data_IF_129014128018
#
_entry.id   IF_129014128018
#
_cell.length_a   1.000
_cell.length_b   1.000
_cell.length_c   1.000
_cell.angle_alpha   90.00
_cell.angle_beta   90.00
_cell.angle_gamma   90.00
#
_symmetry.space_group_name_H-M   'P 1'
#
loop_
_entity.id
_entity.type
_entity.pdbx_description
1 polymer ?
#
# COMPACT_ATOMS: atom_id res chain seq x y z
N UNK A 1 3.07 13.62 20.77
CA UNK A 1 2.05 12.62 20.42
C UNK A 1 2.05 12.98 18.95
N UNK A 2 1.95 11.94 18.19
CA UNK A 2 1.67 12.17 16.54
C UNK A 2 0.56 12.25 16.29
N UNK A 3 0.28 12.98 15.92
CA UNK A 3 -1.65 13.15 15.46
C UNK A 3 -1.85 12.04 14.14
N UNK A 4 -0.87 11.72 13.27
CA UNK A 4 -1.55 11.02 12.02
C UNK A 4 -0.93 9.24 12.58
N UNK A 5 -0.50 8.85 13.64
CA UNK A 5 -0.78 8.16 13.66
C UNK A 5 -1.60 7.66 14.92
N UNK A 6 -2.54 8.82 15.75
CA UNK A 6 -3.91 8.66 16.34
C UNK A 6 -4.98 8.41 15.38
N UNK A 7 -5.13 9.13 14.43
CA UNK A 7 -5.68 9.20 13.10
C UNK A 7 -6.11 7.44 12.50
N UNK A 8 -5.23 7.56 12.22
CA UNK A 8 -4.71 5.99 11.97
C UNK A 8 -5.50 4.17 12.81
N UNK A 9 -4.95 5.02 14.28
CA UNK A 9 -5.69 4.09 14.92
C UNK A 9 -7.24 3.94 14.99
N UNK A 10 -7.41 5.40 15.08
CA UNK A 10 -8.95 6.21 14.79
C UNK A 10 -9.74 5.28 14.09
N UNK A 11 -8.95 5.51 12.47
CA UNK A 11 -9.42 5.02 11.01
C UNK A 11 -9.89 3.60 11.17
N UNK A 12 -9.04 2.69 11.58
CA UNK A 12 -8.62 1.06 12.08
C UNK A 12 -9.89 0.44 12.76
N UNK A 13 -10.33 1.06 14.08
CA UNK A 13 -10.98 0.91 15.26
C UNK A 13 -12.20 1.81 14.62
N UNK A 14 -12.42 2.89 13.95
CA UNK A 14 -13.72 3.28 14.09
C UNK A 14 -14.43 2.64 12.83
N UNK A 15 -13.65 1.96 11.73
CA UNK A 15 -14.62 1.08 10.94
C UNK A 15 -14.56 -0.73 11.05
N UNK A 16 -13.90 -1.58 12.07
CA UNK A 16 -14.10 -2.16 13.20
C UNK A 16 -15.52 -1.81 13.67
N UNK A 17 -15.25 -1.10 14.61
CA UNK A 17 -16.50 -0.80 14.83
C UNK A 17 -17.79 -1.09 14.31
N UNK A 18 -17.89 -0.23 13.13
CA UNK A 18 -18.71 -0.01 12.22
C UNK A 18 -18.97 -1.71 11.66
N UNK A 19 -18.03 -2.23 11.07
CA UNK A 19 -18.44 -3.66 10.85
C UNK A 19 -19.25 -4.12 11.81
N UNK A 20 -18.73 -4.56 13.21
CA UNK A 20 -19.32 -4.91 14.34
C UNK A 20 -20.68 -4.40 14.72
N UNK A 21 -21.22 -3.53 14.42
CA UNK A 21 -22.80 -2.64 14.44
C UNK A 21 -23.79 -3.21 13.17
N UNK A 22 -22.88 -3.48 12.09
CA UNK A 22 -23.65 -4.29 10.74
C UNK A 22 -23.58 -5.72 11.16
N UNK A 23 -23.05 -6.12 11.19
CA UNK A 23 -23.01 -8.09 11.47
C UNK A 23 -24.37 -8.20 11.71
N UNK A 24 -24.79 -7.95 13.13
CA UNK A 24 -26.23 -8.01 13.48
C UNK A 24 -27.52 -7.76 12.66
N UNK A 25 -27.08 -6.67 12.20
CA UNK A 25 -28.20 -6.05 11.29
C UNK A 25 -28.56 -7.27 10.43
N UNK A 26 -27.28 -7.73 9.73
CA UNK A 26 -27.81 -8.86 8.33
C UNK A 26 -27.61 -9.95 8.83
N UNK A 27 -28.00 -10.63 10.04
CA UNK A 27 -27.62 -11.76 10.83
C UNK A 27 -28.08 -12.98 9.71
N UNK A 28 -29.21 -12.23 9.11
CA UNK A 28 -30.34 -13.10 8.40
C UNK A 28 -29.65 -13.71 7.19
N UNK A 29 -28.71 -12.77 6.80
CA UNK A 29 -27.98 -13.22 5.37
C UNK A 29 -26.34 -13.32 5.58
N UNK A 30 -26.35 -14.90 5.67
CA UNK A 30 -24.49 -15.13 5.82
C UNK A 30 -23.77 -14.61 4.71
N UNK A 31 -24.20 -14.79 3.58
CA UNK A 31 -23.08 -14.03 2.49
C UNK A 31 -23.02 -12.67 2.99
N UNK A 32 -23.73 -11.95 3.85
CA UNK A 32 -23.36 -10.25 4.21
C UNK A 32 -22.41 -10.45 4.96
N UNK A 33 -23.06 -11.13 6.22
CA UNK A 33 -22.05 -11.54 7.16
C UNK A 33 -20.47 -11.94 7.13
N UNK A 34 -20.35 -12.65 5.59
CA UNK A 34 -18.75 -13.10 6.24
C UNK A 34 -18.79 -12.57 5.13
N UNK A 35 -19.05 -11.35 4.26
CA UNK A 35 -18.54 -10.20 3.49
C UNK A 35 -18.24 -9.03 4.77
N UNK A 36 -18.76 -8.84 5.21
CA UNK A 36 -18.35 -8.12 6.70
C UNK A 36 -17.47 -8.42 7.14
N UNK A 37 -17.23 -9.72 7.80
CA UNK A 37 -16.08 -11.01 8.36
C UNK A 37 -15.03 -10.28 7.57
N UNK A 38 -14.64 -10.31 6.30
CA UNK A 38 -13.56 -10.29 5.05
C UNK A 38 -13.32 -8.97 5.53
N UNK A 39 -14.20 -7.85 5.20
CA UNK A 39 -13.70 -6.29 5.68
C UNK A 39 -13.14 -6.25 6.91
N UNK A 40 -13.57 -6.56 7.72
CA UNK A 40 -12.83 -6.34 8.94
C UNK A 40 -11.51 -6.79 9.18
N UNK A 41 -11.57 -8.15 8.47
CA UNK A 41 -10.02 -9.03 8.15
C UNK A 41 -9.26 -7.72 7.80
N UNK A 42 -9.34 -7.27 7.08
CA UNK A 42 -8.65 -6.27 6.13
C UNK A 42 -8.29 -4.88 7.24
N UNK A 43 -9.17 -4.68 8.11
CA UNK A 43 -8.92 -3.67 8.95
C UNK A 43 -7.61 -4.15 9.98
N UNK A 44 -8.10 -5.40 10.64
CA UNK A 44 -7.18 -6.10 11.56
C UNK A 44 -6.14 -6.63 10.77
N UNK A 45 -5.50 -6.51 9.51
CA UNK A 45 -4.37 -6.68 8.67
C UNK A 45 -3.66 -5.15 9.25
N UNK A 46 -4.55 -4.27 8.46
CA UNK A 46 -3.20 -2.72 8.60
C UNK A 46 -3.59 -2.64 10.34
N UNK A 47 -4.42 -3.06 11.22
CA UNK A 47 -3.92 -3.15 12.96
C UNK A 47 -2.50 -4.04 13.25
N UNK A 48 -2.52 -4.99 12.94
CA UNK A 48 -1.15 -5.87 13.13
C UNK A 48 -0.17 -5.73 12.53
N UNK A 49 -0.27 -4.83 10.95
CA UNK A 49 0.85 -4.38 10.08
C UNK A 49 1.93 -3.36 10.98
N UNK A 50 1.01 -2.12 11.23
CA UNK A 50 1.32 -0.93 12.23
C UNK A 50 1.19 -0.99 13.27
N UNK A 51 0.69 -1.69 14.53
CA UNK A 51 0.76 -1.43 16.06
C UNK A 51 1.02 -2.97 16.20
N UNK A 52 1.25 -4.19 15.67
CA UNK A 52 1.39 -5.61 16.23
C UNK A 52 0.32 -6.09 17.17
N UNK A 53 0.27 -5.72 18.39
CA UNK A 53 -0.26 -5.68 19.53
C UNK A 53 -1.68 -5.43 19.75
N UNK A 54 -2.86 -5.82 19.59
CA UNK A 54 -4.10 -4.74 19.24
C UNK A 54 -4.95 -5.59 20.23
N UNK A 55 -5.90 -4.88 20.59
CA UNK A 55 -7.36 -5.80 21.26
C UNK A 55 -8.43 -6.11 19.93
N UNK A 56 -8.59 -7.73 20.25
CA UNK A 56 -9.59 -8.06 19.48
C UNK A 56 -10.86 -7.85 19.60
N UNK A 57 -11.63 -6.93 19.00
CA UNK A 57 -13.18 -6.51 19.21
C UNK A 57 -14.30 -6.82 18.13
N UNK A 58 -15.36 -8.04 18.36
CA UNK A 58 -15.80 -8.48 17.55
C UNK A 58 -17.81 -7.96 18.22
N UNK A 59 -17.24 -7.47 18.81
CA UNK A 59 -19.15 -6.52 19.62
C UNK A 59 -17.99 -5.00 19.86
N UNK A 60 -19.12 -4.06 20.14
CA UNK A 60 -19.39 -2.89 20.76
C UNK A 60 -19.57 -2.44 22.45
N UNK A 61 -19.83 -3.63 22.94
CA UNK A 61 -20.15 -3.49 24.37
C UNK A 61 -19.35 -3.61 25.29
N UNK A 62 -17.51 -4.05 25.15
CA UNK A 62 -17.15 -3.78 26.36
C UNK A 62 -15.85 -3.38 25.79
N UNK A 63 -14.77 -2.82 26.28
CA UNK A 63 -13.59 -2.75 26.45
C UNK A 63 -12.52 -4.23 26.24
N UNK A 64 -11.67 -4.36 25.26
CA UNK A 64 -10.98 -5.36 25.14
C UNK A 64 -9.91 -5.17 25.52
N UNK A 65 -8.91 -5.94 26.26
CA UNK A 65 -7.24 -6.53 26.47
C UNK A 65 -6.69 -6.13 25.54
N UNK A 66 -5.13 -6.00 25.27
CA UNK A 66 -4.47 -5.71 24.23
C UNK A 66 -4.28 -7.50 23.98
N UNK A 67 -4.35 -8.19 23.12
CA UNK A 67 -3.98 -9.17 22.13
C UNK A 67 -2.74 -9.51 21.55
N UNK A 68 -1.80 -10.49 21.72
CA UNK A 68 -0.70 -10.50 20.89
C UNK A 68 -0.63 -10.69 19.46
N UNK A 69 -0.04 -10.14 18.88
CA UNK A 69 0.82 -10.05 17.53
C UNK A 69 0.20 -11.54 16.64
N UNK A 70 0.65 -12.48 17.47
CA UNK A 70 0.19 -14.01 16.72
C UNK A 70 -1.50 -14.76 17.04
N UNK A 71 -2.13 -13.73 18.10
CA UNK A 71 -3.45 -14.08 18.47
C UNK A 71 -4.12 -12.94 17.18
N UNK A 72 -3.60 -12.22 17.52
CA UNK A 72 -4.85 -11.46 16.10
C UNK A 72 -4.05 -12.22 14.38
N UNK A 73 -3.11 -12.18 14.31
CA UNK A 73 -2.77 -13.26 13.30
C UNK A 73 -3.85 -14.03 13.15
N UNK A 74 -4.28 -15.21 13.94
CA UNK A 74 -4.61 -16.55 13.81
C UNK A 74 -6.41 -15.64 14.11
N UNK A 75 -7.06 -15.01 14.49
CA UNK A 75 -8.37 -14.33 14.12
C UNK A 75 -8.27 -13.66 12.72
N UNK A 76 -7.49 -13.09 12.14
CA UNK A 76 -7.74 -12.62 10.84
C UNK A 76 -7.23 -14.23 9.67
N UNK A 77 -7.10 -14.67 9.92
CA UNK A 77 -6.82 -16.13 9.16
C UNK A 77 -8.36 -16.97 9.40
N UNK A 78 -8.69 -17.12 10.92
CA UNK A 78 -9.83 -17.45 10.81
C UNK A 78 -11.13 -16.81 10.23
N UNK A 79 -11.52 -15.54 10.65
CA UNK A 79 -12.06 -14.82 9.43
C UNK A 79 -12.69 -15.08 8.44
N UNK A 80 -10.67 -14.60 7.41
CA UNK A 80 -10.81 -15.34 6.33
C UNK A 80 -11.31 -16.25 5.65
N UNK A 81 -10.56 -17.42 6.20
CA UNK A 81 -11.12 -18.62 5.82
C UNK A 81 -12.72 -19.56 6.18
N UNK A 82 -12.85 -18.73 7.48
CA UNK A 82 -14.69 -19.09 7.50
C UNK A 82 -15.27 -18.08 6.42
N UNK A 83 -15.13 -16.99 5.70
CA UNK A 83 -15.67 -16.49 5.10
C UNK A 83 -15.68 -17.11 3.26
N UNK A 84 -14.57 -16.61 2.73
CA UNK A 84 -14.14 -17.72 1.72
C UNK A 84 -15.32 -18.34 0.95
N UNK A 85 -15.78 -19.77 1.58
CA UNK A 85 -16.35 -20.17 0.96
C UNK A 85 -18.44 -19.66 0.94
N UNK A 86 -18.29 -18.28 1.34
CA UNK A 86 -19.67 -18.03 1.13
C UNK A 86 -19.64 -16.63 0.23
N UNK A 87 -18.69 -15.84 0.00
CA UNK A 87 -17.50 -15.01 -0.76
C UNK A 87 -18.93 -15.15 -2.34
N UNK A 88 -19.03 -14.21 -2.96
CA UNK A 88 -19.03 -13.91 -4.64
C UNK A 88 -17.85 -14.82 -4.86
N UNK A 89 -17.97 -15.66 -5.90
CA UNK A 89 -16.99 -16.65 -6.73
C UNK A 89 -16.14 -15.86 -8.23
N UNK A 90 -17.85 -14.75 -8.84
CA UNK A 90 -17.05 -14.15 -9.43
C UNK A 90 -16.60 -12.81 -9.43
N UNK A 91 -16.11 -12.04 -10.44
CA UNK A 91 -15.75 -10.84 -10.23
C UNK A 91 -16.87 -9.82 -9.36
N UNK A 92 -16.17 -9.03 -8.72
CA UNK A 92 -17.61 -8.41 -8.15
C UNK A 92 -17.27 -6.85 -7.79
N UNK A 93 -16.83 -5.80 -8.35
CA UNK A 93 -16.04 -4.91 -8.42
C UNK A 93 -15.61 -4.07 -6.82
N UNK A 94 -15.12 -3.33 -6.40
CA UNK A 94 -14.98 -3.16 -4.64
C UNK A 94 -16.15 -4.31 -3.93
N UNK A 95 -16.15 -5.34 -4.32
CA UNK A 95 -16.64 -5.87 -3.35
C UNK A 95 -15.36 -6.76 -2.63
N UNK A 96 -15.61 -7.83 -1.36
CA UNK A 96 -14.82 -8.73 -0.97
C UNK A 96 -15.52 -10.24 -1.67
N UNK A 97 -15.13 -10.63 -2.82
CA UNK A 97 -14.69 -11.45 -3.48
C UNK A 97 -14.06 -12.79 -3.09
N UNK A 98 -14.23 -14.09 -3.16
CA UNK A 98 -13.23 -15.20 -3.20
C UNK A 98 -11.85 -14.63 -3.46
N UNK A 99 -11.80 -14.35 -4.76
CA UNK A 99 -10.59 -14.08 -4.57
C UNK A 99 -10.00 -12.41 -4.54
N UNK A 100 -10.61 -11.60 -4.06
CA UNK A 100 -9.91 -10.93 -3.10
C UNK A 100 -9.44 -10.95 -1.78
N UNK A 101 -10.61 -11.91 -1.30
CA UNK A 101 -10.07 -13.02 0.48
C UNK A 101 -9.00 -13.78 0.50
N UNK A 102 -8.75 -14.18 -0.77
CA UNK A 102 -7.74 -15.42 -0.83
C UNK A 102 -6.20 -14.28 -0.94
N UNK A 103 -6.39 -13.36 -1.76
CA UNK A 103 -5.32 -12.87 -2.32
C UNK A 103 -4.80 -11.69 -1.04
N UNK A 104 -5.70 -11.37 -0.01
CA UNK A 104 -5.62 -10.86 1.45
C UNK A 104 -4.59 -12.16 2.05
N UNK A 105 -5.35 -13.55 2.19
CA UNK A 105 -4.94 -14.52 3.01
C UNK A 105 -3.40 -15.06 2.88
N UNK A 106 -3.30 -14.31 1.30
CA UNK A 106 -1.95 -14.79 0.77
C UNK A 106 -1.40 -13.99 1.15
N UNK A 107 -1.41 -12.30 1.41
CA UNK A 107 -0.26 -11.83 1.97
C UNK A 107 0.10 -11.99 3.51
N UNK A 108 -1.61 -12.19 4.41
CA UNK A 108 -1.33 -12.34 5.62
C UNK A 108 -0.25 -13.73 5.71
N UNK A 109 -0.59 -14.95 5.20
CA UNK A 109 0.30 -15.92 5.59
C UNK A 109 1.90 -16.09 5.26
N UNK A 110 2.32 -14.57 3.92
CA UNK A 110 3.51 -14.29 3.25
C UNK A 110 3.95 -13.81 4.66
N UNK A 111 3.49 -12.94 5.58
CA UNK A 111 3.81 -12.09 6.40
C UNK A 111 3.80 -13.16 8.11
N UNK A 112 3.36 -14.13 7.96
CA UNK A 112 3.68 -15.20 9.62
C UNK A 112 4.31 -14.90 9.93
N UNK A 113 5.98 -14.89 9.22
CA UNK A 113 6.71 -15.50 10.21
C UNK A 113 7.29 -14.03 11.12
N UNK A 114 6.52 -12.50 10.57
CA UNK A 114 6.73 -11.36 11.15
C UNK A 114 5.30 -11.17 12.39
N UNK A 115 4.33 -11.80 12.07
CA UNK A 115 3.82 -11.96 13.21
C UNK A 115 3.07 -12.93 13.81
N UNK A 116 3.38 -13.76 13.69
CA UNK A 116 3.64 -14.86 15.16
C UNK A 116 5.07 -15.53 15.34
N UNK A 117 5.89 -15.71 14.59
CA UNK A 117 7.25 -16.13 14.54
C UNK A 117 7.51 -17.26 14.49
N UNK A 118 6.79 -17.85 13.25
CA UNK A 118 6.80 -18.92 12.38
C UNK A 118 5.95 -18.92 10.94
N UNK A 119 7.07 -19.00 10.18
CA UNK A 119 6.61 -18.94 8.79
C UNK A 119 5.65 -19.83 8.06
N UNK A 120 4.63 -19.48 7.22
CA UNK A 120 3.95 -20.47 5.98
C UNK A 120 4.05 -20.17 4.84
N UNK A 121 5.48 -20.56 4.25
CA UNK A 121 5.44 -19.97 3.13
C UNK A 121 4.76 -21.04 2.28
N UNK A 122 4.74 -22.28 2.48
CA UNK A 122 3.76 -22.82 1.53
C UNK A 122 2.44 -22.84 1.15
N UNK A 123 1.43 -22.37 2.52
CA UNK A 123 0.43 -21.80 2.68
C UNK A 123 0.30 -20.14 2.13
N UNK A 124 0.94 -19.60 1.97
CA UNK A 124 1.19 -18.42 1.23
C UNK A 124 1.05 -18.62 -0.78
N UNK A 125 2.20 -19.44 -1.07
CA UNK A 125 2.17 -19.46 -2.14
C UNK A 125 1.23 -20.30 -2.87
N UNK A 126 0.33 -21.69 -2.36
CA UNK A 126 -0.71 -22.35 -2.48
C UNK A 126 -2.10 -21.00 -2.85
N UNK A 127 -2.46 -20.40 -1.59
CA UNK A 127 -3.46 -19.49 -1.67
C UNK A 127 -3.21 -18.11 -2.73
N UNK A 128 -1.97 -17.50 -3.05
CA UNK A 128 -1.97 -17.21 -4.43
C UNK A 128 -1.94 -17.93 -5.76
N UNK A 129 -1.10 -18.93 -5.72
CA UNK A 129 -1.75 -20.03 -6.78
C UNK A 129 -3.09 -20.00 -7.27
N UNK A 130 -4.00 -20.55 -6.36
CA UNK A 130 -5.66 -20.42 -6.09
C UNK A 130 -6.31 -19.18 -6.78
N UNK A 131 -5.58 -17.66 -6.71
CA UNK A 131 -5.87 -16.46 -7.42
C UNK A 131 -5.75 -16.18 -8.96
N UNK A 132 -4.34 -17.02 -9.20
CA UNK A 132 -3.32 -16.48 -10.45
C UNK A 132 -4.59 -17.47 -11.27
N UNK A 133 -4.77 -18.93 -10.88
CA UNK A 133 -5.43 -19.65 -11.73
C UNK A 133 -6.88 -19.71 -11.11
N UNK A 134 -7.47 -18.69 -10.88
CA UNK A 134 -8.67 -18.60 -10.26
C UNK A 134 -9.89 -18.94 -11.84
N UNK A 135 -10.83 -19.23 -11.96
CA UNK A 135 -11.73 -19.21 -13.50
C UNK A 135 -12.14 -17.66 -13.76
N UNK A 136 -11.88 -16.57 -12.71
CA UNK A 136 -12.20 -15.12 -13.30
C UNK A 136 -11.23 -14.55 -14.26
N UNK A 137 -10.31 -15.44 -14.52
CA UNK A 137 -8.99 -15.19 -15.52
C UNK A 137 -8.68 -13.98 -15.52
N UNK A 138 -7.89 -13.79 -14.28
CA UNK A 138 -7.34 -12.24 -14.07
C UNK A 138 -6.15 -11.66 -14.78
N UNK A 139 -6.22 -10.70 -15.47
CA UNK A 139 -4.83 -10.95 -16.05
C UNK A 139 -3.81 -9.12 -16.07
N UNK A 140 -2.39 -9.26 -16.34
CA UNK A 140 -2.00 -8.56 -16.09
C UNK A 140 -2.34 -7.44 -16.97
N UNK A 141 -2.52 -5.99 -16.87
CA UNK A 141 -2.37 -4.87 -17.94
C UNK A 141 -1.14 -5.14 -18.50
N UNK A 142 -1.43 -4.41 -19.84
CA UNK A 142 -0.35 -4.07 -20.96
C UNK A 142 0.63 -3.06 -20.05
N UNK A 143 0.56 -2.14 -19.77
CA UNK A 143 1.51 -1.15 -18.48
C UNK A 143 0.74 -0.78 -17.27
N UNK A 144 1.76 -1.15 -16.33
CA UNK A 144 1.33 -0.99 -14.81
C UNK A 144 0.60 0.26 -14.31
N UNK A 145 0.99 1.39 -14.87
CA UNK A 145 0.37 2.73 -15.32
C UNK A 145 -1.37 2.49 -15.79
N UNK A 146 -1.96 1.61 -16.39
CA UNK A 146 -3.22 1.79 -16.81
C UNK A 146 -4.07 1.03 -15.85
N UNK A 147 -3.36 0.33 -14.68
CA UNK A 147 -4.36 0.46 -13.41
C UNK A 147 -4.36 1.60 -12.60
N UNK A 148 -3.71 2.51 -13.04
CA UNK A 148 -3.90 3.58 -12.02
C UNK A 148 -4.35 4.94 -12.58
N UNK A 149 -5.33 5.03 -13.88
CA UNK A 149 -5.88 6.20 -14.39
C UNK A 149 -7.11 6.66 -13.57
N UNK A 150 -7.36 7.77 -14.12
CA UNK A 150 -8.68 8.26 -13.23
C UNK A 150 -9.54 7.07 -13.37
N UNK A 151 -10.37 7.05 -14.54
CA UNK A 151 -11.04 5.58 -14.23
C UNK A 151 -10.92 4.11 -14.68
N UNK A 152 -10.20 4.02 -13.66
CA UNK A 152 -9.74 2.41 -12.92
C UNK A 152 -10.12 1.63 -13.15
N UNK A 153 -11.49 1.55 -12.89
CA UNK A 153 -12.76 0.65 -11.80
C UNK A 153 -12.84 -0.79 -13.45
N UNK A 154 -12.47 -0.27 -14.85
CA UNK A 154 -12.30 -1.77 -16.06
C UNK A 154 -11.54 -2.22 -15.73
N UNK A 155 -10.15 -2.03 -14.87
CA UNK A 155 -8.69 -2.73 -14.65
C UNK A 155 -8.86 -4.44 -14.84
N UNK A 156 -8.95 -5.27 -15.56
CA UNK A 156 -8.54 -6.67 -15.58
C UNK A 156 -7.67 -7.19 -14.40
N UNK A 157 -6.54 -6.52 -13.65
CA UNK A 157 -5.65 -6.75 -13.10
C UNK A 157 -5.75 -6.49 -11.67
N UNK A 158 -7.04 -5.20 -11.17
CA UNK A 158 -7.31 -4.93 -10.08
C UNK A 158 -8.53 -6.20 -9.40
N UNK A 159 -7.94 -6.84 -8.33
CA UNK A 159 -8.70 -8.07 -7.82
C UNK A 159 -9.88 -6.96 -6.62
N UNK A 160 -8.93 -5.84 -5.66
CA UNK A 160 -10.03 -5.24 -4.84
C UNK A 160 -9.54 -3.64 -5.01
N UNK A 161 -10.04 -2.84 -5.17
CA UNK A 161 -10.10 -1.65 -5.19
C UNK A 161 -10.85 -0.89 -4.41
N UNK A 162 -10.92 0.38 -3.72
CA UNK A 162 -11.90 1.20 -2.54
C UNK A 162 -12.22 2.74 -3.22
N UNK A 163 -13.24 2.55 -4.13
CA UNK A 163 -13.98 3.51 -4.99
C UNK A 163 -13.52 4.77 -4.33
N UNK A 164 -13.32 5.80 -4.97
CA UNK A 164 -12.97 7.82 -5.11
C UNK A 164 -13.74 7.80 -6.04
N UNK A 165 -14.56 9.26 -5.35
CA UNK A 165 -14.99 10.28 -6.37
C UNK A 165 -14.81 11.80 -5.68
N UNK A 166 -14.19 12.56 -6.41
CA UNK A 166 -13.73 13.87 -6.28
C UNK A 166 -15.12 14.52 -5.70
N UNK A 167 -15.93 14.15 -5.65
CA UNK A 167 -17.46 14.94 -5.33
C UNK A 167 -18.29 14.10 -4.43
N UNK A 168 -17.92 12.92 -4.55
CA UNK A 168 -19.13 12.17 -3.69
C UNK A 168 -18.52 11.35 -2.79
N UNK A 169 -17.03 10.86 -2.81
CA UNK A 169 -16.47 9.86 -1.98
C UNK A 169 -14.79 10.58 -2.27
N UNK A 170 -14.81 11.31 -1.47
CA UNK A 170 -13.55 12.03 -1.38
C UNK A 170 -12.32 11.61 -0.47
N UNK A 171 -11.31 11.68 -0.82
CA UNK A 171 -10.01 11.50 0.26
C UNK A 171 -8.61 10.75 -0.72
N UNK A 172 -9.18 10.08 -1.95
CA UNK A 172 -7.31 10.40 -2.95
C UNK A 172 -7.31 11.41 -3.08
N UNK A 173 -6.21 11.86 -2.36
CA UNK A 173 -5.62 13.06 -2.40
C UNK A 173 -4.08 13.03 -2.74
N UNK A 174 -3.40 11.76 -3.34
CA UNK A 174 -2.19 11.91 -3.89
C UNK A 174 -1.51 13.14 -4.63
N UNK A 175 -2.12 13.48 -5.59
CA UNK A 175 -1.67 14.66 -6.51
C UNK A 175 -1.74 15.90 -5.57
N UNK A 176 -2.44 15.98 -4.00
CA UNK A 176 -2.20 17.42 -3.65
C UNK A 176 -0.60 16.81 -2.29
N UNK A 177 -0.29 15.63 -2.43
CA UNK A 177 0.26 15.63 -1.65
C UNK A 177 2.07 15.13 -2.63
N UNK A 178 1.99 15.01 -3.60
CA UNK A 178 3.54 14.72 -4.45
C UNK A 178 3.80 15.90 -5.01
N UNK A 179 2.96 16.85 -5.60
CA UNK A 179 2.63 17.90 -6.65
C UNK A 179 3.37 19.36 -5.81
N UNK A 180 4.17 19.83 -6.47
CA UNK A 180 4.89 21.15 -5.98
C UNK A 180 3.33 22.33 -6.09
N UNK A 181 3.31 23.30 -5.55
CA UNK A 181 2.47 24.23 -5.45
C UNK A 181 1.91 24.76 -6.42
N UNK A 182 3.33 25.33 -7.36
CA UNK A 182 2.83 25.81 -8.88
C UNK A 182 2.42 24.50 -9.68
N UNK A 183 2.50 23.24 -9.53
CA UNK A 183 1.84 22.55 -10.59
C UNK A 183 0.21 22.12 -10.76
N UNK A 184 -0.08 23.43 -9.85
CA UNK A 184 -1.20 23.85 -10.11
C UNK A 184 -1.99 24.23 -11.70
N UNK A 185 -1.06 24.99 -11.81
CA UNK A 185 -0.86 25.76 -13.48
C UNK A 185 -0.69 24.55 -14.32
N UNK A 186 0.41 23.61 -14.26
CA UNK A 186 0.53 22.14 -14.69
C UNK A 186 -0.67 21.19 -15.32
N UNK A 187 -1.89 21.24 -14.29
CA UNK A 187 -2.69 20.62 -13.95
C UNK A 187 -4.15 20.71 -14.16
N UNK A 188 -4.30 22.20 -14.06
CA UNK A 188 -5.17 23.55 -14.20
C UNK A 188 -6.15 22.71 -13.09
N UNK A 189 -5.51 22.70 -11.40
CA UNK A 189 -6.09 22.38 -10.59
C UNK A 189 -6.91 23.23 -9.58
N UNK A 190 -7.80 23.19 -8.98
CA UNK A 190 -8.84 24.03 -8.40
C UNK A 190 -8.23 24.58 -7.37
N UNK A 191 -7.43 23.55 -6.49
CA UNK A 191 -6.35 23.77 -5.15
C UNK A 191 -5.12 23.78 -5.40
N UNK A 192 -4.30 24.41 -4.77
CA UNK A 192 -2.63 24.29 -4.86
C UNK A 192 -2.51 23.17 -4.16
N UNK A 193 -1.52 21.78 -4.89
CA UNK A 193 -0.69 20.85 -3.74
C UNK A 193 -0.17 21.12 -2.86
N UNK A 194 0.87 20.42 -2.09
CA UNK A 194 1.20 20.92 -0.47
C UNK A 194 3.07 20.31 -0.92
N UNK A 195 3.47 19.93 -1.59
CA UNK A 195 4.74 19.71 -1.92
C UNK A 195 4.97 18.55 -1.02
N UNK A 196 4.28 17.47 -0.36
CA UNK A 196 4.56 16.99 0.87
C UNK A 196 5.27 15.46 0.58
N UNK A 197 5.16 14.91 -0.58
CA UNK A 197 5.92 13.43 -0.55
C UNK A 197 6.60 13.43 -1.52
N UNK A 198 7.76 13.11 -1.85
CA UNK A 198 8.87 12.69 -2.92
C UNK A 198 9.45 11.58 -2.58
N UNK A 199 10.28 11.12 -3.50
CA UNK A 199 11.16 9.92 -4.12
C UNK A 199 12.67 10.11 -3.92
N UNK A 200 13.07 9.72 -3.23
CA UNK A 200 14.93 9.75 -2.86
C UNK A 200 15.67 8.90 -4.42
N UNK A 201 16.78 9.59 -4.31
CA UNK A 201 17.44 9.39 -5.33
C UNK A 201 17.88 7.78 -5.71
N UNK A 202 18.13 6.84 -4.38
CA UNK A 202 18.40 5.44 -4.42
C UNK A 202 17.38 4.86 -4.93
N UNK A 203 15.60 5.27 -4.89
CA UNK A 203 15.13 4.04 -5.29
C UNK A 203 14.73 4.83 -6.08
N UNK A 204 14.77 6.28 -7.14
CA UNK A 204 14.53 6.04 -8.41
C UNK A 204 15.26 5.85 -9.46
N UNK A 205 16.47 5.77 -9.14
CA UNK A 205 17.72 5.38 -9.74
C UNK A 205 17.63 4.05 -9.76
N UNK A 206 16.86 3.50 -9.02
CA UNK A 206 16.57 1.88 -9.06
C UNK A 206 15.68 0.97 -10.60
N UNK A 207 15.40 1.89 -10.86
CA UNK A 207 15.03 1.77 -11.75
C UNK A 207 15.85 1.87 -13.48
N UNK A 208 15.28 0.31 -13.69
CA UNK A 208 16.14 0.30 -15.23
C UNK A 208 16.08 1.16 -16.32
N UNK A 209 17.62 1.37 -17.25
CA UNK A 209 17.09 2.36 -18.40
C UNK A 209 16.16 1.19 -19.40
N UNK A 210 14.88 2.16 -19.61
CA UNK A 210 13.82 1.58 -20.38
C UNK A 210 12.44 1.10 -20.20
N UNK A 211 12.98 1.10 -18.57
CA UNK A 211 11.87 0.27 -17.44
C UNK A 211 10.63 1.32 -17.54
N UNK A 212 9.33 0.84 -18.76
CA UNK A 212 8.30 1.72 -18.96
C UNK A 212 7.52 1.95 -17.22
N UNK A 213 8.11 1.44 -16.20
CA UNK A 213 7.71 2.18 -14.82
C UNK A 213 7.99 3.31 -14.56
N UNK A 214 9.47 3.90 -15.05
CA UNK A 214 9.77 5.01 -14.86
C UNK A 214 8.69 5.89 -15.51
N UNK A 215 7.95 6.23 -16.20
CA UNK A 215 6.69 7.15 -16.53
C UNK A 215 6.12 7.74 -15.52
N UNK A 216 5.95 6.71 -14.22
CA UNK A 216 5.42 7.60 -13.20
C UNK A 216 6.01 8.86 -12.55
N UNK A 217 7.44 8.71 -12.77
CA UNK A 217 8.16 10.03 -12.41
C UNK A 217 7.84 11.36 -12.96
N UNK A 218 8.11 12.48 -12.29
CA UNK A 218 7.95 14.11 -12.62
C UNK A 218 9.17 14.37 -11.85
N UNK A 219 10.39 14.68 -12.44
CA UNK A 219 11.58 15.13 -12.51
C UNK A 219 11.66 16.17 -13.22
N UNK A 220 12.93 17.45 -12.97
CA UNK A 220 13.33 18.59 -13.97
C UNK A 220 12.37 19.39 -13.96
N UNK A 221 12.95 20.31 -15.22
CA UNK A 221 12.18 21.36 -15.06
C UNK A 221 10.69 21.20 -15.50
N UNK A 222 9.62 22.20 -14.81
CA UNK A 222 7.99 21.79 -14.52
C UNK A 222 7.97 23.09 -15.71
N UNK A 223 6.38 22.66 -15.71
CA UNK A 223 5.89 23.59 -17.29
C UNK A 223 4.60 23.72 -17.08
N UNK A 224 3.63 25.11 -17.02
CA UNK A 224 2.62 25.47 -16.80
C UNK A 224 1.86 24.81 -18.31
N UNK A 225 0.28 24.17 -18.17
CA UNK A 225 -0.09 23.97 -19.01
C UNK A 225 0.14 25.03 -20.83
N UNK A 226 0.51 26.25 -20.60
CA UNK A 226 0.19 27.35 -21.26
C UNK A 226 2.11 26.76 -21.94
N UNK A 227 2.51 25.94 -21.37
CA UNK A 227 4.08 25.83 -22.07
C UNK A 227 5.41 26.54 -21.24
N UNK A 228 4.96 27.90 -21.11
CA UNK A 228 5.58 28.69 -19.83
C UNK A 228 6.58 28.03 -18.41
N UNK A 229 7.53 28.48 -18.65
CA UNK A 229 8.91 27.71 -17.58
C UNK A 229 8.13 27.70 -15.62
N UNK A 230 8.14 27.31 -14.91
CA UNK A 230 7.51 27.35 -13.57
C UNK A 230 8.45 27.62 -12.77
N UNK A 231 8.37 28.78 -11.64
CA UNK A 231 9.51 28.97 -10.26
C UNK A 231 8.49 28.69 -9.78
N UNK A 232 9.64 28.59 -8.50
CA UNK A 232 9.26 28.51 -6.96
C UNK A 232 9.08 29.05 -6.45
N UNK A 233 8.88 29.51 -5.30
CA UNK A 233 8.36 30.81 -4.33
C UNK A 233 9.38 31.78 -4.30
N UNK A 234 10.74 31.39 -5.05
CA UNK A 234 11.81 32.40 -4.99
C UNK A 234 12.34 32.61 -6.52
N UNK A 235 11.47 32.71 -7.18
CA UNK A 235 11.73 33.31 -8.36
C UNK A 235 13.14 32.09 -9.32
N UNK A 236 13.40 30.78 -8.83
CA UNK A 236 14.11 30.43 -9.57
C UNK A 236 13.50 29.07 -10.47
N UNK A 237 14.19 28.57 -11.12
CA UNK A 237 13.74 27.95 -11.86
C UNK A 237 12.79 26.37 -11.61
N UNK A 238 11.41 25.96 -11.12
CA UNK A 238 10.72 25.35 -10.63
C UNK A 238 11.30 23.90 -11.11
N UNK A 239 12.61 22.63 -10.66
CA UNK A 239 13.27 21.58 -12.00
C UNK A 239 13.34 20.90 -10.68
N UNK A 240 12.90 19.81 -10.22
CA UNK A 240 12.53 18.23 -9.54
C UNK A 240 14.35 18.09 -9.45
N UNK A 241 14.86 17.72 -8.09
CA UNK A 241 16.22 16.79 -8.50
C UNK A 241 15.71 15.71 -7.25
N UNK A 242 16.89 14.79 -8.17
CA UNK A 242 16.79 13.62 -7.51
C UNK A 242 17.22 13.54 -6.04
N UNK A 243 18.41 14.34 -5.87
CA UNK A 243 19.83 14.12 -5.18
C UNK A 243 20.16 15.63 -4.30
N UNK A 244 20.32 15.23 -3.13
CA UNK A 244 20.75 16.71 -2.26
C UNK A 244 21.28 15.87 -0.99
N UNK A 245 22.02 16.76 -0.47
CA UNK A 245 22.84 16.25 0.99
C UNK A 245 22.07 16.45 2.23
N UNK A 246 21.41 17.20 2.36
CA UNK A 246 20.65 17.94 3.58
C UNK A 246 19.23 17.20 3.98
N UNK A 247 19.42 16.44 5.16
CA UNK A 247 17.94 15.96 5.18
C UNK A 247 17.15 16.47 6.65
N UNK A 248 17.27 17.33 6.98
CA UNK A 248 16.49 18.97 7.18
C UNK A 248 16.92 19.96 6.93
N UNK A 249 15.79 20.92 5.87
CA UNK A 249 16.19 21.57 4.72
C UNK A 249 15.14 22.80 5.29
N UNK A 250 15.84 23.80 5.73
CA UNK A 250 14.98 25.03 5.29
C UNK A 250 14.68 25.95 4.30
N UNK A 251 13.58 27.11 4.52
CA UNK A 251 13.86 27.82 3.13
C UNK A 251 14.71 28.75 2.65
N UNK A 252 15.93 28.50 3.75
CA UNK A 252 17.14 29.21 3.10
C UNK A 252 17.68 28.35 2.13
N UNK A 253 17.42 26.36 2.10
CA UNK A 253 18.35 26.03 0.94
C UNK A 253 17.83 26.03 0.19
N UNK A 254 18.45 26.25 -1.09
CA UNK A 254 18.35 26.60 -2.67
C UNK A 254 17.19 25.23 -3.04
N UNK A 255 17.29 24.28 -2.45
CA UNK A 255 16.76 22.87 -3.12
C UNK A 255 15.68 22.73 -2.25
N UNK A 256 15.04 23.42 -1.33
CA UNK A 256 13.89 23.09 -0.46
C UNK A 256 12.86 22.69 -0.55
N UNK A 257 12.33 23.25 -1.82
CA UNK A 257 11.11 23.91 -2.46
C UNK A 257 11.01 22.21 -3.69
N UNK A 258 12.58 22.18 -4.36
CA UNK A 258 12.64 21.13 -5.26
C UNK A 258 12.87 19.95 -5.18
N UNK A 259 13.75 19.95 -3.73
CA UNK A 259 13.95 18.26 -3.84
C UNK A 259 12.88 17.12 -3.89
N UNK A 260 13.55 15.97 -4.07
CA UNK A 260 13.00 15.04 -4.32
C UNK A 260 11.97 14.72 -5.56
N UNK A 261 12.16 13.84 -6.08
CA UNK A 261 11.29 13.27 -7.58
C UNK A 261 9.63 13.08 -7.29
N UNK A 262 8.65 13.40 -8.17
CA UNK A 262 7.20 13.48 -7.79
C UNK A 262 6.65 12.35 -8.24
N UNK A 263 5.82 11.70 -8.14
CA UNK A 263 4.93 10.65 -8.66
C UNK A 263 3.95 11.11 -9.01
N UNK A 264 3.39 10.79 -10.18
CA UNK A 264 1.72 10.43 -11.09
C UNK A 264 1.69 8.93 -11.16
N UNK A 265 1.96 8.12 -10.43
CA UNK A 265 1.57 6.98 -10.50
C UNK A 265 0.15 6.24 -10.88
N UNK A 266 -0.57 7.09 -9.63
CA UNK A 266 -1.74 7.46 -9.46
C UNK A 266 -1.71 8.72 -10.27
N UNK A 267 -2.83 8.85 -11.75
CA UNK A 267 -2.78 9.85 -12.71
C UNK A 267 -3.41 11.03 -12.61
N UNK A 268 -2.38 12.21 -12.52
CA UNK A 268 -3.22 13.45 -12.15
C UNK A 268 -4.48 13.84 -12.97
N UNK A 269 -5.50 13.81 -12.01
CA UNK A 269 -6.72 14.28 -12.81
C UNK A 269 -6.53 15.66 -13.20
N UNK A 270 -6.29 15.77 -13.96
CA UNK A 270 -6.70 17.06 -15.22
C UNK A 270 -7.84 18.14 -15.02
N UNK A 271 -7.85 19.81 -14.34
CA UNK A 271 -8.91 20.34 -14.43
C UNK A 271 -9.84 20.30 -13.28
N UNK A 272 -9.13 19.44 -12.00
CA UNK A 272 -10.01 18.88 -11.10
C UNK A 272 -10.41 20.09 -10.41
N UNK A 273 -11.61 20.16 -9.84
CA UNK A 273 -12.26 21.66 -8.99
C UNK A 273 -11.75 21.26 -7.49
N UNK A 274 -11.74 20.22 -7.43
CA UNK A 274 -11.14 19.52 -6.02
C UNK A 274 -9.86 19.33 -5.31
N UNK A 275 -9.25 19.09 -4.06
CA UNK A 275 -8.32 18.78 -3.86
C UNK A 275 -7.97 17.03 -4.22
N UNK A 276 -9.35 16.33 -3.79
CA UNK A 276 -9.43 14.97 -4.12
C UNK A 276 -9.76 14.13 -5.24
N UNK A 277 -8.84 13.16 -5.99
CA UNK A 277 -9.15 12.51 -6.99
C UNK A 277 -10.36 11.72 -7.40
N UNK A 278 -11.03 11.52 -8.49
CA UNK A 278 -11.52 9.99 -8.58
C UNK A 278 -11.04 8.87 -9.12
N UNK A 279 -9.81 8.71 -8.83
CA UNK A 279 -9.06 7.40 -9.15
C UNK A 279 -9.12 6.43 -7.83
N UNK A 280 -9.75 5.30 -8.25
CA UNK A 280 -9.69 4.27 -7.27
C UNK A 280 -8.50 3.97 -6.52
N UNK A 281 -8.39 3.74 -5.16
CA UNK A 281 -7.36 3.10 -4.81
C UNK A 281 -6.71 1.61 -4.94
N UNK A 282 -6.03 1.27 -5.46
CA UNK A 282 -5.96 -0.30 -5.61
C UNK A 282 -5.31 -0.68 -4.33
N UNK A 283 -6.13 -1.83 -3.77
CA UNK A 283 -5.78 -2.43 -2.33
C UNK A 283 -4.84 -3.64 -2.84
N UNK A 284 -5.46 -4.91 -3.41
CA UNK A 284 -5.17 -5.74 -4.13
C UNK A 284 -4.73 -6.31 -5.88
N UNK A 285 -3.92 -6.49 -6.81
CA UNK A 285 -3.78 -6.61 -7.56
C UNK A 285 -2.94 -7.95 -8.33
N UNK A 286 -3.29 -8.58 -9.24
CA UNK A 286 -2.56 -9.62 -9.88
C UNK A 286 -1.04 -9.41 -9.56
N UNK A 287 -0.61 -8.55 -9.92
CA UNK A 287 0.86 -8.17 -10.01
C UNK A 287 1.20 -8.18 -8.42
N UNK A 288 0.96 -8.01 -7.91
CA UNK A 288 1.48 -8.01 -6.25
C UNK A 288 1.35 -9.48 -5.79
N UNK A 289 -0.03 -10.34 -6.19
CA UNK A 289 -0.06 -11.53 -6.38
C UNK A 289 0.75 -12.66 -6.65
N UNK A 290 1.30 -12.50 -7.90
CA UNK A 290 2.18 -12.92 -8.33
C UNK A 290 3.97 -12.74 -7.87
N UNK A 291 3.69 -11.53 -7.38
CA UNK A 291 4.93 -11.34 -6.78
C UNK A 291 4.78 -12.33 -5.02
N UNK A 292 3.95 -12.11 -4.32
CA UNK A 292 3.74 -13.29 -3.48
C UNK A 292 3.99 -14.29 -3.75
N UNK A 293 3.59 -15.07 -4.82
CA UNK A 293 3.97 -16.10 -4.91
C UNK A 293 5.33 -16.54 -5.22
N UNK A 294 5.95 -15.71 -6.07
CA UNK A 294 7.16 -15.41 -6.42
C UNK A 294 8.59 -15.72 -5.27
N UNK A 295 7.99 -14.58 -4.27
CA UNK A 295 8.64 -14.99 -2.74
C UNK A 295 8.62 -16.07 -2.03
N UNK A 296 7.07 -16.48 -2.12
CA UNK A 296 6.79 -17.81 -1.74
C UNK A 296 7.48 -18.90 -2.23
N UNK A 297 7.65 -19.11 -3.32
CA UNK A 297 8.31 -20.14 -3.94
C UNK A 297 10.02 -20.02 -3.93
N UNK A 298 10.14 -19.02 -3.82
CA UNK A 298 11.89 -18.41 -2.74
C UNK A 298 12.58 -18.89 -2.14
N UNK A 299 11.54 -18.40 -1.20
CA UNK A 299 11.23 -19.10 0.04
C UNK A 299 11.18 -20.79 0.72
N UNK A 300 10.54 -21.23 -0.43
CA UNK A 300 10.11 -22.75 -0.35
C UNK A 300 11.60 -23.35 -0.90
N UNK A 301 12.63 -22.78 -1.94
CA UNK A 301 13.66 -23.69 -2.58
C UNK A 301 13.62 -23.40 -4.00
N UNK A 302 12.12 -23.35 -4.16
CA UNK A 302 11.52 -23.42 -5.87
C UNK A 302 11.51 -22.13 -6.55
N UNK A 303 13.22 -22.12 -6.81
CA UNK A 303 13.98 -20.83 -7.32
C UNK A 303 13.42 -20.88 -9.08
N UNK A 304 12.85 -21.70 -9.80
CA UNK A 304 12.70 -21.78 -10.92
C UNK A 304 11.32 -21.09 -11.09
N UNK A 305 10.39 -21.27 -10.58
CA UNK A 305 9.37 -20.78 -10.40
C UNK A 305 9.42 -19.73 -9.52
N UNK A 306 10.13 -18.88 -8.71
CA UNK A 306 10.54 -17.67 -8.48
C UNK A 306 11.02 -16.69 -9.34
N UNK A 307 11.33 -17.31 -10.24
CA UNK A 307 12.26 -16.58 -11.26
C UNK A 307 10.98 -16.34 -12.47
N UNK A 308 10.49 -17.54 -12.98
CA UNK A 308 9.22 -17.30 -14.29
C UNK A 308 8.24 -16.18 -13.58
N UNK A 309 8.30 -16.47 -12.03
CA UNK A 309 6.96 -14.93 -11.68
C UNK A 309 7.67 -13.50 -11.72
N UNK A 310 9.12 -13.60 -11.58
CA UNK A 310 9.70 -12.28 -11.76
C UNK A 310 9.50 -11.40 -13.06
N UNK A 311 10.02 -13.03 -13.69
CA UNK A 311 10.07 -12.43 -15.13
C UNK A 311 8.97 -12.24 -16.06
N UNK A 312 8.05 -13.03 -15.39
CA UNK A 312 6.71 -12.21 -15.89
C UNK A 312 6.30 -10.55 -15.57
N UNK A 313 6.58 -9.96 -14.45
CA UNK A 313 6.47 -8.80 -14.07
C UNK A 313 7.74 -8.16 -14.86
N UNK A 314 8.97 -8.28 -15.00
CA UNK A 314 9.91 -7.97 -15.63
C UNK A 314 9.84 -7.56 -16.85
N UNK A 315 8.92 -8.40 -18.18
CA UNK A 315 8.63 -8.61 -19.54
C UNK A 315 7.68 -7.39 -19.47
N UNK A 316 6.51 -7.46 -18.92
CA UNK A 316 5.31 -6.40 -18.84
C UNK A 316 6.13 -5.58 -18.67
N UNK A 317 6.79 -4.59 -17.60
CA UNK A 317 7.97 -3.61 -17.62
C UNK A 317 8.88 -3.10 -18.26
N UNK A 318 9.00 -4.21 -19.73
CA UNK A 318 9.98 -3.76 -21.09
C UNK A 318 11.46 -3.74 -20.22
N UNK A 319 11.37 -4.54 -19.37
CA UNK A 319 13.40 -4.79 -18.75
C UNK A 319 13.74 -6.35 -18.96
N UNK A 320 14.83 -6.43 -19.34
CA UNK A 320 15.01 -7.45 -19.54
C UNK A 320 15.14 -8.72 -18.45
N UNK A 321 14.69 -10.38 -19.07
CA UNK A 321 14.47 -10.89 -17.87
C UNK A 321 15.58 -11.20 -16.96
N UNK A 322 15.42 -11.59 -15.93
CA UNK A 322 16.87 -12.01 -15.01
C UNK A 322 16.89 -13.41 -15.23
N UNK A 323 18.20 -14.01 -14.92
CA UNK A 323 19.22 -15.18 -15.31
C UNK A 323 18.70 -16.45 -14.08
N UNK A 324 18.94 -15.52 -12.79
CA UNK A 324 18.63 -16.10 -11.92
C UNK A 324 17.77 -15.22 -10.47
N UNK A 325 17.41 -15.64 -9.73
CA UNK A 325 16.69 -14.69 -8.36
C UNK A 325 17.02 -14.94 -7.07
N UNK A 326 17.57 -13.63 -6.45
CA UNK A 326 18.27 -13.64 -4.97
C UNK A 326 16.76 -12.94 -4.50
N UNK A 327 16.89 -13.00 -3.27
CA UNK A 327 15.81 -12.40 -1.78
C UNK A 327 15.83 -11.17 -2.74
N UNK A 328 17.34 -10.07 -2.66
CA UNK A 328 16.79 -8.72 -3.03
C UNK A 328 16.56 -8.38 -4.31
N UNK A 329 16.63 -9.36 -5.66
CA UNK A 329 15.72 -8.95 -6.47
C UNK A 329 14.37 -8.87 -6.28
N UNK A 330 13.63 -9.63 -5.44
CA UNK A 330 12.52 -9.98 -5.18
C UNK A 330 12.30 -9.01 -4.55
N UNK A 331 12.84 -8.53 -3.46
CA UNK A 331 12.33 -6.86 -2.83
C UNK A 331 12.73 -6.00 -3.76
N UNK A 332 13.69 -5.75 -4.65
CA UNK A 332 13.98 -4.54 -5.32
C UNK A 332 12.27 -4.73 -6.54
N UNK A 333 12.19 -6.13 -6.91
CA UNK A 333 11.00 -5.93 -7.91
C UNK A 333 9.80 -5.49 -7.62
N UNK A 334 9.16 -6.26 -6.43
CA UNK A 334 8.46 -5.21 -5.51
C UNK A 334 8.36 -4.19 -5.04
N UNK A 335 9.37 -3.44 -4.84
CA UNK A 335 9.51 -2.14 -4.45
C UNK A 335 9.33 -0.97 -5.79
N UNK A 336 9.76 -1.46 -6.72
CA UNK A 336 9.51 -0.59 -7.94
C UNK A 336 8.12 -0.79 -8.33
N UNK A 337 7.74 -1.86 -8.64
CA UNK A 337 6.20 -2.58 -9.04
C UNK A 337 5.01 -2.12 -8.29
N UNK A 338 5.12 -2.15 -7.04
CA UNK A 338 4.61 -1.47 -6.31
C UNK A 338 4.68 -0.66 -5.32
N UNK A 339 5.87 0.48 -5.70
CA UNK A 339 5.96 2.06 -5.83
C UNK A 339 4.20 2.26 -5.57
N UNK A 340 4.14 3.35 -4.40
CA UNK A 340 3.25 4.15 -4.20
C UNK A 340 1.64 3.49 -4.14
N UNK A 341 2.02 1.97 -3.48
CA UNK A 341 0.95 1.54 -3.33
C UNK A 341 0.67 1.19 -1.65
N UNK A 342 1.79 1.20 -0.80
CA UNK A 342 1.71 1.31 0.79
C UNK A 342 2.59 0.10 0.89
N UNK A 343 2.83 -0.62 0.13
CA UNK A 343 3.07 -2.20 1.02
C UNK A 343 5.02 -1.79 1.20
N UNK A 344 5.54 -1.01 0.79
CA UNK A 344 7.19 -0.71 0.95
C UNK A 344 7.43 -1.28 2.53
N UNK A 345 6.79 -0.82 2.94
CA UNK A 345 7.02 -0.87 5.24
C UNK A 345 7.44 -2.18 5.19
N UNK A 346 6.01 -3.05 4.85
CA UNK A 346 5.44 -4.21 5.08
C UNK A 346 6.76 -5.53 4.61
N UNK A 347 6.86 -5.21 3.51
CA UNK A 347 7.87 -5.75 2.71
C UNK A 347 9.72 -5.75 3.10
N UNK A 348 10.00 -4.23 3.04
CA UNK A 348 11.05 -4.25 4.17
C UNK A 348 11.69 -4.74 5.55
N UNK A 349 10.34 -5.02 6.56
CA UNK A 349 10.29 -5.54 7.50
C UNK A 349 10.30 -6.70 7.26
N UNK A 350 9.27 -7.79 6.65
CA UNK A 350 9.37 -8.76 6.10
C UNK A 350 11.19 -9.51 5.80
N UNK A 351 11.96 -8.51 5.19
CA UNK A 351 12.99 -8.77 4.30
C UNK A 351 13.93 -8.19 5.28
N UNK A 352 14.11 -7.91 6.73
CA UNK A 352 15.12 -7.97 7.74
C UNK A 352 15.48 -6.33 6.85
N UNK A 353 15.09 -5.54 6.46
CA UNK A 353 15.56 -4.35 6.06
C UNK A 353 15.45 -3.00 6.06
N UNK A 354 13.97 -2.95 6.85
CA UNK A 354 13.36 -2.34 7.51
C UNK A 354 14.43 -1.18 8.74
N UNK A 355 15.15 -1.74 9.47
CA UNK A 355 15.80 -0.96 10.64
C UNK A 355 17.76 -0.73 10.36
N UNK A 356 17.87 -0.72 8.86
CA UNK A 356 19.07 -0.81 8.40
C UNK A 356 19.84 0.64 7.71
N UNK A 357 20.43 1.11 8.04
CA UNK A 357 20.82 2.52 7.50
C UNK A 357 20.43 2.77 5.90
N UNK A 358 20.18 3.97 5.30
CA UNK A 358 20.01 4.49 4.28
C UNK A 358 19.67 5.37 4.40
N UNK A 359 20.05 6.65 3.47
CA UNK A 359 20.05 8.17 2.88
C UNK A 359 18.91 8.56 4.04
N UNK A 360 19.61 9.58 4.59
CA UNK A 360 18.11 10.28 5.72
C UNK A 360 18.10 9.25 6.45
N UNK A 361 18.35 8.18 6.83
CA UNK A 361 17.81 7.37 7.81
C UNK A 361 18.78 6.30 8.54
N UNK A 362 19.39 6.83 9.81
CA UNK A 362 20.27 6.16 10.48
C UNK A 362 19.33 4.83 10.85
N UNK A 363 20.81 3.84 11.36
CA UNK A 363 20.32 2.27 11.95
C UNK A 363 19.35 2.61 12.49
N UNK A 364 17.77 1.88 13.22
CA UNK A 364 17.08 2.13 13.75
C UNK A 364 16.59 0.47 14.91
N UNK A 365 16.29 0.61 16.05
CA UNK A 365 15.61 -0.36 16.45
C UNK A 365 14.84 -0.91 15.76
N UNK A 366 14.85 -2.82 15.86
CA UNK A 366 13.74 -3.56 15.67
C UNK A 366 12.43 -3.03 16.13
N UNK A 367 11.91 -1.56 17.56
CA UNK A 367 11.35 -1.97 17.85
C UNK A 367 10.25 -0.69 17.27
N UNK A 368 10.85 0.06 16.09
CA UNK A 368 9.94 1.13 15.45
C UNK A 368 9.52 0.60 14.58
N UNK A 369 9.72 -1.31 13.99
CA UNK A 369 8.73 -1.69 13.21
C UNK A 369 7.80 -1.84 13.63
N UNK A 370 7.32 -1.14 14.77
CA UNK A 370 5.80 -1.15 14.99
C UNK A 370 5.38 0.51 15.75
N UNK A 371 4.17 0.80 15.55
CA UNK A 371 4.07 2.55 16.00
C UNK A 371 3.31 2.38 17.07
N UNK A 372 3.70 3.11 18.04
CA UNK A 372 2.99 3.16 19.56
C UNK A 372 2.06 3.31 19.62
N UNK A 373 1.39 2.27 20.29
CA UNK A 373 -0.33 2.31 20.97
C UNK A 373 -0.40 4.11 21.59
N UNK A 374 -1.29 4.60 20.57
CA UNK A 374 -1.69 5.57 20.94
C UNK A 374 -1.99 6.50 22.56
N UNK A 375 -1.40 7.07 23.13
CA UNK A 375 -1.58 7.57 24.43
C UNK A 375 -2.86 7.83 24.79
N UNK A 376 -3.81 8.61 24.25
CA UNK A 376 -5.48 8.96 24.42
C UNK A 376 -6.06 7.80 24.21
N UNK A 377 -5.60 6.36 23.45
CA UNK A 377 -6.58 5.23 23.19
C UNK A 377 -6.35 4.31 24.45
N UNK A 378 -4.99 4.57 24.57
CA UNK A 378 -4.98 3.71 26.74
C UNK A 378 -5.35 4.37 27.26
N UNK A 379 -5.40 6.34 27.82
CA UNK A 379 -6.56 6.62 28.59
C UNK A 379 -7.83 6.11 28.63
N UNK A 380 -8.39 5.97 27.57
CA UNK A 380 -9.64 5.72 27.41
C UNK A 380 -10.09 4.31 27.51
N UNK A 381 -8.80 3.53 26.73
CA UNK A 381 -8.93 1.80 27.49
C UNK A 381 -7.94 1.45 28.45
N UNK A 382 -7.75 1.19 29.73
CA UNK A 382 -6.85 1.56 30.44
C UNK A 382 -6.35 -0.20 30.21
N UNK A 383 -6.90 -1.29 30.02
CA UNK A 383 -6.37 -2.53 29.18
C UNK A 383 -5.84 -2.71 27.96
N UNK A 384 -5.14 -1.55 27.66
CA UNK A 384 -4.56 -1.61 26.48
C UNK A 384 -2.99 -1.24 26.76
N UNK A 385 -2.19 -2.36 26.31
CA UNK A 385 -0.42 -2.24 26.92
C UNK A 385 0.16 -1.17 25.70
N UNK A 386 1.27 -0.93 26.10
CA UNK A 386 2.07 -0.40 25.12
C UNK A 386 3.18 -0.91 24.14
N UNK A 387 3.32 -1.13 23.32
CA UNK A 387 4.34 -1.81 22.40
C UNK A 387 5.99 -1.70 23.31
N UNK A 388 6.86 -2.64 23.26
CA UNK A 388 8.25 -2.20 23.93
C UNK A 388 9.11 -1.31 23.25
N UNK A 389 9.47 -0.41 24.08
CA UNK A 389 10.45 0.37 23.82
C UNK A 389 9.74 2.14 23.43
N UNK A 390 8.47 2.13 23.81
CA UNK A 390 7.62 3.28 23.97
C UNK A 390 7.55 3.75 25.49
#
# INVERSE_FOLDING_TARGET
QHGPINGMWGFIFGNISQVNQLIPVVASNQKAVDELRAVRAIYYFMAVDAFGNVPIVTDNKSSAATKTRAEVYNFIVSELTSAIPNLPAGKAYSRMTQDAAKALLAKVYLNAGVYKGATEWQKAYDTADQVIKSSNNWSLSSSTLSNFIVQNQGSNENIFAIPFDSFKAGGMNFQMRTLHYANQQTYGLGNSPWNGFCTLADFYNSFESGDLRGAMWIKGQQYAASGAKLKDAKGADLAFVADWEKDQMTDADAVYQVAGIRSQKYEIQKNNPNGDQSNDYVFLRLADVILMRAEAAFRLGNTAQALTDINTIRTRSGVAPLTAVTADDILAERGRELAWEGWRRNDLIRFGKFSVERKFMKVTDKTRELFPIPQPRRDANPLLTQNPGY
#
